data_IF_463764293306
#
_entry.id   IF_463764293306
#
_cell.length_a   1.000
_cell.length_b   1.000
_cell.length_c   1.000
_cell.angle_alpha   90.00
_cell.angle_beta   90.00
_cell.angle_gamma   90.00
#
_symmetry.space_group_name_H-M   'P 1'
#
loop_
_entity.id
_entity.type
_entity.pdbx_description
1 polymer ?
#
# COMPACT_ATOMS: atom_id res chain seq x y z
N UNK A 1 -3.71 0.31 -11.82
CA UNK A 1 -3.43 1.47 -10.83
C UNK A 1 -1.97 0.97 -10.84
N UNK A 2 -0.72 1.69 -9.82
CA UNK A 2 0.72 0.73 -9.37
C UNK A 2 0.78 0.89 -7.95
N UNK A 3 0.88 -0.50 -7.25
CA UNK A 3 0.85 -0.71 -6.03
C UNK A 3 1.99 -0.68 -5.57
N UNK A 4 2.57 -0.43 -4.06
CA UNK A 4 3.71 -0.40 -3.32
C UNK A 4 4.92 -1.68 -3.96
N UNK A 5 4.16 -2.69 -3.96
CA UNK A 5 5.02 -4.32 -4.07
C UNK A 5 4.99 -4.41 -5.65
N UNK A 6 4.62 -3.84 -6.38
CA UNK A 6 4.63 -3.90 -8.35
C UNK A 6 5.57 -3.14 -8.38
N UNK A 7 5.65 -1.88 -7.95
CA UNK A 7 7.13 -0.54 -7.76
C UNK A 7 7.96 -1.22 -7.62
N UNK A 8 8.47 -1.98 -6.39
CA UNK A 8 9.51 -2.36 -6.08
C UNK A 8 10.15 -3.65 -6.18
N UNK A 9 9.15 -4.32 -7.14
CA UNK A 9 9.34 -5.56 -8.30
C UNK A 9 9.73 -4.78 -9.62
N UNK A 10 9.29 -3.60 -10.07
CA UNK A 10 9.64 -2.97 -11.07
C UNK A 10 11.31 -2.38 -10.69
N UNK A 11 11.51 -1.73 -9.59
CA UNK A 11 12.63 -1.27 -9.03
C UNK A 11 13.56 -2.17 -9.32
N UNK A 12 13.68 -3.42 -8.82
CA UNK A 12 14.70 -4.40 -8.55
C UNK A 12 15.11 -4.58 -9.65
N UNK A 13 13.93 -5.23 -10.57
CA UNK A 13 14.15 -5.60 -11.90
C UNK A 13 15.25 -4.50 -12.48
N UNK A 14 14.72 -3.53 -12.46
CA UNK A 14 15.19 -2.07 -13.30
C UNK A 14 17.26 -1.83 -13.12
N UNK A 15 17.07 -2.02 -11.64
CA UNK A 15 18.31 -1.75 -10.90
C UNK A 15 18.34 -2.87 -9.93
N UNK A 16 19.38 -3.99 -10.68
CA UNK A 16 19.72 -4.58 -9.63
C UNK A 16 21.06 -5.07 -8.44
N UNK A 17 21.44 -3.77 -8.91
CA UNK A 17 22.57 -3.68 -7.68
C UNK A 17 21.72 -3.11 -6.61
N UNK A 18 20.84 -2.63 -6.69
CA UNK A 18 19.79 -1.76 -5.67
C UNK A 18 19.00 -3.40 -5.29
N UNK A 19 19.58 -3.24 -3.58
CA UNK A 19 19.19 -4.75 -2.77
C UNK A 19 18.52 -4.20 -2.29
N UNK A 20 17.95 -2.86 -0.97
CA UNK A 20 17.26 -2.57 -0.19
C UNK A 20 16.34 -1.77 -1.30
N UNK A 21 14.85 -1.83 -0.91
CA UNK A 21 14.23 -0.89 -1.81
C UNK A 21 12.50 -1.03 -1.30
N UNK A 22 12.30 0.02 -0.94
CA UNK A 22 10.75 0.41 0.02
C UNK A 22 9.90 1.22 -0.65
N UNK A 23 8.66 1.45 -0.68
CA UNK A 23 8.15 2.64 -1.28
C UNK A 23 7.32 2.71 -0.28
N UNK A 24 6.88 4.26 0.28
CA UNK A 24 5.82 4.28 0.99
C UNK A 24 4.78 5.40 0.44
N UNK A 25 3.61 5.66 0.70
CA UNK A 25 3.08 6.53 0.53
C UNK A 25 2.68 7.34 1.37
N UNK A 26 2.81 8.96 1.08
CA UNK A 26 2.44 9.82 2.10
C UNK A 26 1.10 10.72 2.06
N UNK A 27 0.31 10.38 1.31
CA UNK A 27 -1.04 10.89 0.80
C UNK A 27 -0.69 11.92 -0.08
N UNK A 28 -1.32 13.14 -0.60
CA UNK A 28 -1.28 13.84 -1.33
C UNK A 28 -0.62 13.41 -2.85
N UNK A 29 -0.87 12.34 -3.39
CA UNK A 29 -0.32 11.43 -4.69
C UNK A 29 1.07 11.52 -4.43
N UNK A 30 1.72 11.49 -3.13
CA UNK A 30 3.02 11.77 -2.89
C UNK A 30 3.68 10.16 -2.47
N UNK A 31 4.84 9.71 -2.91
CA UNK A 31 5.39 8.66 -1.86
C UNK A 31 7.22 8.79 -2.01
N UNK A 32 7.48 8.05 -0.92
CA UNK A 32 8.67 8.08 -1.11
C UNK A 32 9.51 6.73 -1.43
N UNK A 33 10.48 6.95 -2.20
CA UNK A 33 11.20 5.87 -2.35
C UNK A 33 12.71 5.66 -1.04
N UNK A 34 12.75 4.31 -0.75
CA UNK A 34 13.80 4.49 -0.20
C UNK A 34 14.76 3.43 0.07
N UNK A 35 16.30 3.61 -0.78
CA UNK A 35 16.95 2.49 -1.75
C UNK A 35 18.44 2.35 -0.60
N UNK A 36 19.32 1.51 -0.78
CA UNK A 36 20.13 1.27 -0.50
C UNK A 36 20.92 0.24 -1.70
N UNK A 37 21.97 -0.23 -2.08
CA UNK A 37 22.78 -0.57 -2.57
C UNK A 37 23.72 -2.08 -1.74
N UNK A 38 24.11 -2.71 -2.14
CA UNK A 38 24.57 -3.83 -1.23
C UNK A 38 25.72 -3.29 -0.55
N UNK A 39 26.38 -2.15 -0.49
CA UNK A 39 27.08 -1.35 0.42
C UNK A 39 26.57 -0.10 1.04
N UNK A 40 25.37 -0.38 1.56
CA UNK A 40 24.31 0.11 2.21
C UNK A 40 24.47 1.96 2.28
N UNK A 41 24.29 2.19 0.72
CA UNK A 41 24.64 3.49 0.29
C UNK A 41 23.74 3.81 -0.94
N UNK A 42 23.10 4.88 -1.12
CA UNK A 42 22.47 5.17 -1.97
C UNK A 42 23.46 6.40 -2.39
N UNK A 43 23.92 6.04 -3.96
CA UNK A 43 24.82 6.55 -5.04
C UNK A 43 23.98 8.07 -5.31
N UNK A 44 24.73 8.78 -5.57
CA UNK A 44 23.76 9.83 -6.13
C UNK A 44 23.53 9.68 -7.75
N UNK A 45 24.53 8.84 -8.78
CA UNK A 45 23.46 8.00 -9.71
C UNK A 45 22.55 7.54 -9.83
N UNK A 46 22.25 6.60 -8.78
CA UNK A 46 21.13 5.93 -8.27
C UNK A 46 20.10 6.51 -7.63
N UNK A 47 20.37 8.06 -7.31
CA UNK A 47 19.26 8.83 -7.04
C UNK A 47 18.66 9.71 -8.14
N UNK A 48 19.19 9.90 -9.18
CA UNK A 48 19.05 10.36 -10.25
C UNK A 48 18.32 9.78 -11.24
N UNK A 49 18.88 8.22 -11.23
CA UNK A 49 17.80 7.23 -12.09
C UNK A 49 16.92 6.65 -11.50
N UNK A 50 16.83 6.63 -10.09
CA UNK A 50 15.59 5.95 -9.56
C UNK A 50 14.00 7.49 -9.34
N UNK A 51 14.90 8.62 -9.40
CA UNK A 51 13.76 9.97 -9.86
C UNK A 51 13.18 9.72 -11.20
N UNK A 52 14.35 9.46 -12.11
CA UNK A 52 13.61 9.81 -13.69
C UNK A 52 12.72 8.43 -14.08
N UNK A 53 13.18 7.22 -13.78
CA UNK A 53 12.43 6.01 -14.03
C UNK A 53 11.04 5.69 -12.95
N UNK A 54 11.12 6.57 -11.41
CA UNK A 54 9.51 6.42 -10.87
C UNK A 54 8.74 7.60 -12.03
N UNK A 55 9.37 8.36 -12.46
CA UNK A 55 8.76 9.41 -13.01
C UNK A 55 8.14 8.82 -14.18
N UNK A 56 8.72 8.31 -14.86
CA UNK A 56 8.44 7.46 -16.04
C UNK A 56 7.63 6.24 -16.29
N UNK A 57 7.93 5.32 -15.45
CA UNK A 57 7.90 3.89 -15.33
C UNK A 57 6.54 3.67 -14.35
N UNK A 58 6.26 4.10 -13.15
CA UNK A 58 5.90 3.68 -12.20
C UNK A 58 4.40 4.04 -12.07
N UNK A 59 3.97 5.62 -11.89
CA UNK A 59 2.73 5.69 -11.42
C UNK A 59 2.36 7.40 -11.69
N UNK A 60 2.51 7.92 -12.76
CA UNK A 60 2.19 8.99 -13.69
C UNK A 60 1.60 10.73 -13.01
N UNK A 61 0.72 10.18 -11.63
CA UNK A 61 0.31 10.53 -11.15
C UNK A 61 0.91 11.05 -9.90
N UNK A 62 1.98 10.21 -9.25
CA UNK A 62 2.69 10.51 -8.08
C UNK A 62 3.87 11.23 -8.48
N UNK A 63 4.13 12.02 -7.45
CA UNK A 63 5.22 12.97 -7.38
C UNK A 63 6.39 11.88 -5.70
N UNK A 64 7.15 11.37 -6.24
CA UNK A 64 8.18 11.02 -5.61
C UNK A 64 9.36 11.50 -5.11
N UNK A 65 9.65 11.12 -4.08
CA UNK A 65 10.97 11.49 -3.25
C UNK A 65 12.02 10.44 -3.00
N UNK A 66 13.21 10.21 -3.60
CA UNK A 66 14.05 9.23 -3.32
C UNK A 66 15.29 9.57 -2.31
N UNK A 67 15.16 8.46 -1.41
CA UNK A 67 16.07 8.42 0.15
C UNK A 67 16.65 7.47 0.88
N UNK A 68 17.82 7.50 1.64
CA UNK A 68 18.70 6.14 1.63
C UNK A 68 17.91 5.42 2.26
N UNK A 69 17.95 4.19 2.61
CA UNK A 69 17.01 2.97 3.37
C UNK A 69 17.37 3.16 4.59
N UNK A 70 18.31 3.95 5.28
CA UNK A 70 18.03 3.96 6.82
C UNK A 70 17.15 5.04 7.45
N UNK A 71 16.39 5.46 6.30
CA UNK A 71 15.52 7.06 6.93
C UNK A 71 14.27 5.82 7.19
N UNK A 72 13.68 4.50 6.67
CA UNK A 72 12.57 3.92 7.09
C UNK A 72 12.02 3.83 8.23
N UNK A 73 13.10 3.53 9.33
CA UNK A 73 12.43 3.41 10.51
C UNK A 73 12.80 5.04 11.17
N UNK A 74 13.36 5.64 10.62
CA UNK A 74 13.10 7.48 11.29
C UNK A 74 11.68 7.70 11.27
N UNK A 75 11.04 7.57 9.39
CA UNK A 75 9.76 7.62 8.78
C UNK A 75 8.69 6.48 9.74
N UNK A 76 8.90 5.85 10.40
CA UNK A 76 7.94 5.15 11.25
C UNK A 76 7.01 4.23 9.93
N UNK A 77 8.23 4.06 8.79
CA UNK A 77 7.79 3.44 7.76
C UNK A 77 7.17 1.84 8.41
N UNK A 78 5.81 1.44 7.94
CA UNK A 78 5.30 -0.06 8.06
C UNK A 78 6.43 -1.14 7.82
N UNK A 79 6.62 -1.92 8.69
CA UNK A 79 7.63 -3.31 8.56
C UNK A 79 7.24 -4.05 7.37
N UNK A 80 7.89 -4.86 6.39
CA UNK A 80 7.35 -6.19 5.40
C UNK A 80 7.38 -6.77 6.50
N UNK A 81 5.82 -7.14 6.26
CA UNK A 81 5.48 -8.49 7.07
C UNK A 81 5.20 -9.54 6.08
N UNK A 82 4.75 -10.93 6.55
CA UNK A 82 4.17 -11.99 5.08
C UNK A 82 2.69 -11.36 5.14
N UNK A 83 2.42 -11.61 3.92
CA UNK A 83 1.07 -11.44 3.26
C UNK A 83 0.89 -12.64 2.72
N UNK A 84 -0.94 -12.73 2.59
CA UNK A 84 -1.48 -13.90 2.24
C UNK A 84 -0.86 -14.20 0.35
N UNK A 85 -1.22 -15.15 -0.09
CA UNK A 85 -0.88 -15.33 -1.66
C UNK A 85 -1.35 -14.63 -2.78
N UNK A 86 -2.88 -14.19 -2.53
CA UNK A 86 -3.99 -13.70 -2.72
C UNK A 86 -3.95 -12.42 -2.83
N UNK A 87 -3.72 -11.55 -1.75
CA UNK A 87 -3.11 -10.32 -1.80
C UNK A 87 -1.91 -9.67 -1.96
N UNK A 88 -0.84 -10.93 -2.18
CA UNK A 88 0.49 -10.28 -3.05
C UNK A 88 0.46 -11.00 -4.02
N UNK A 89 -0.42 -11.50 -5.48
CA UNK A 89 -0.32 -11.55 -6.55
C UNK A 89 -1.49 -10.91 -6.89
N UNK A 90 -2.49 -9.86 -6.14
CA UNK A 90 -3.41 -9.23 -6.53
C UNK A 90 -2.68 -7.62 -6.55
N UNK A 91 -2.07 -7.53 -5.82
CA UNK A 91 -0.76 -6.22 -5.29
C UNK A 91 -0.18 -6.32 -6.95
N UNK A 92 0.42 -7.70 -7.43
CA UNK A 92 1.41 -7.47 -8.33
C UNK A 92 0.44 -7.35 -9.44
N UNK A 93 -0.87 -6.92 -9.48
CA UNK A 93 -1.42 -7.28 -11.37
C UNK A 93 -1.57 -5.60 -11.18
N UNK A 94 -0.95 -5.53 -12.79
CA UNK A 94 -0.82 -3.97 -13.00
C UNK A 94 -2.36 -3.26 -13.25
N UNK A 95 -3.49 -3.97 -13.41
CA UNK A 95 -4.76 -3.99 -14.04
C UNK A 95 -5.80 -4.12 -12.47
N UNK A 96 -5.29 -4.25 -11.49
CA UNK A 96 -6.10 -3.84 -10.20
C UNK A 96 -6.28 -2.76 -9.80
N UNK A 97 -7.49 -2.22 -9.32
CA UNK A 97 -8.44 -1.21 -9.54
C UNK A 97 -8.98 -1.50 -8.01
N UNK A 98 -10.06 0.12 -7.45
CA UNK A 98 -10.57 -0.24 -6.11
C UNK A 98 -11.94 -1.27 -6.17
N UNK A 99 -12.34 -1.98 -6.97
CA UNK A 99 -13.31 -3.20 -6.65
C UNK A 99 -12.28 -4.12 -6.80
N UNK A 100 -11.25 -4.70 -7.52
CA UNK A 100 -10.22 -6.08 -7.01
C UNK A 100 -9.73 -5.51 -5.88
N UNK A 101 -9.50 -4.64 -5.14
CA UNK A 101 -9.20 -4.53 -3.87
C UNK A 101 -10.38 -4.87 -2.69
N UNK A 102 -11.55 -4.44 -3.31
CA UNK A 102 -12.80 -4.68 -2.48
C UNK A 102 -12.56 -6.44 -2.26
N UNK A 103 -13.15 -6.82 -3.85
CA UNK A 103 -12.89 -8.48 -3.69
C UNK A 103 -12.02 -9.21 -3.23
N UNK A 104 -10.75 -8.92 -3.58
CA UNK A 104 -9.55 -9.13 -2.54
C UNK A 104 -9.71 -9.32 -0.96
N UNK A 105 -10.11 -8.21 -0.61
CA UNK A 105 -10.56 -8.15 0.67
C UNK A 105 -11.38 -9.04 1.04
N UNK A 106 -12.66 -8.85 0.43
CA UNK A 106 -14.10 -9.96 0.99
C UNK A 106 -14.01 -11.19 0.74
N UNK A 107 -12.79 -11.71 -0.36
CA UNK A 107 -12.75 -13.23 -0.10
C UNK A 107 -11.74 -13.65 1.08
N UNK A 108 -10.91 -12.69 1.99
CA UNK A 108 -10.45 -13.19 3.18
C UNK A 108 -11.19 -13.03 4.63
N UNK A 109 -12.74 -12.74 4.27
CA UNK A 109 -13.58 -12.44 5.10
C UNK A 109 -14.57 -13.42 5.77
N UNK A 110 -14.18 -14.21 6.70
CA UNK A 110 -15.25 -15.20 7.26
C UNK A 110 -16.90 -14.86 7.28
N UNK A 111 -16.73 -13.68 7.84
CA UNK A 111 -17.80 -12.90 8.16
C UNK A 111 -17.89 -11.69 7.96
N UNK A 112 -18.49 -11.07 7.40
CA UNK A 112 -18.88 -9.33 6.95
C UNK A 112 -18.12 -9.20 5.70
N UNK A 113 -18.28 -7.49 5.58
CA UNK A 113 -17.80 -7.04 4.36
C UNK A 113 -17.08 -5.89 4.41
N UNK A 114 -16.16 -5.67 3.67
CA UNK A 114 -15.39 -4.26 3.25
C UNK A 114 -15.83 -3.54 2.14
N UNK A 115 -16.17 -2.26 2.18
CA UNK A 115 -16.74 -1.49 0.64
C UNK A 115 -15.77 -0.60 0.76
N UNK A 116 -15.41 0.32 -0.45
CA UNK A 116 -15.50 1.52 -1.02
C UNK A 116 -16.68 2.68 -0.53
N UNK A 117 -15.99 3.33 -0.05
CA UNK A 117 -17.34 4.95 0.57
C UNK A 117 -16.84 5.42 -0.45
N UNK A 118 -15.72 6.48 -0.31
CA UNK A 118 -14.99 7.58 -1.17
C UNK A 118 -13.75 8.03 -1.42
N UNK A 119 -13.41 8.50 -2.48
CA UNK A 119 -11.89 8.69 -2.49
C UNK A 119 -12.17 10.73 -2.99
N UNK A 120 -11.21 11.15 -1.51
CA UNK A 120 -11.04 12.39 -1.61
C UNK A 120 -9.64 12.75 -2.69
N UNK A 121 -10.08 13.46 -3.59
CA UNK A 121 -8.51 13.33 -4.62
C UNK A 121 -7.33 13.97 -4.36
N UNK A 122 -8.01 15.74 -3.30
CA UNK A 122 -7.11 16.58 -2.78
C UNK A 122 -6.43 15.75 -1.84
N UNK A 123 -6.58 15.34 -1.08
CA UNK A 123 -5.72 14.60 0.33
C UNK A 123 -4.83 13.40 -0.78
N UNK A 124 -5.49 12.72 -2.00
CA UNK A 124 -5.31 11.39 -1.77
C UNK A 124 -5.75 10.14 -0.79
N UNK A 125 -6.81 10.63 -0.32
CA UNK A 125 -7.07 9.65 0.82
C UNK A 125 -8.66 8.57 0.63
N UNK A 126 -8.29 6.96 0.78
CA UNK A 126 -9.81 6.39 0.10
C UNK A 126 -10.10 6.36 1.78
N UNK A 127 -11.29 6.30 1.40
CA UNK A 127 -12.32 6.14 3.20
C UNK A 127 -12.97 4.29 2.72
N UNK A 128 -13.08 3.32 3.53
CA UNK A 128 -13.11 1.92 3.54
C UNK A 128 -14.05 1.87 4.66
N UNK A 129 -14.91 1.32 4.57
CA UNK A 129 -16.42 0.71 5.68
C UNK A 129 -15.96 -0.76 6.13
N UNK A 130 -15.65 -1.10 7.39
CA UNK A 130 -15.95 -2.51 7.51
C UNK A 130 -17.00 -2.37 8.50
N UNK A 131 -17.83 -3.65 7.84
CA UNK A 131 -19.11 -3.91 8.43
C UNK A 131 -18.82 -5.55 8.62
N UNK A 132 -18.85 -5.91 9.96
CA UNK A 132 -18.84 -7.22 10.58
C UNK A 132 -20.27 -7.02 11.73
N UNK A 133 -20.74 -8.67 11.63
CA UNK A 133 -21.68 -9.32 12.63
C UNK A 133 -21.25 -9.51 13.94
N UNK A 134 -19.72 -9.01 14.74
CA UNK A 134 -19.68 -9.31 15.56
C UNK A 134 -18.25 -8.18 15.71
N UNK A 135 -18.07 -7.59 16.67
CA UNK A 135 -16.77 -7.04 17.12
C UNK A 135 -15.28 -7.77 16.29
N UNK A 136 -14.87 -7.20 15.47
CA UNK A 136 -13.38 -7.39 15.18
C UNK A 136 -12.19 -7.02 16.53
N UNK A 137 -11.53 -7.88 16.46
CA UNK A 137 -10.20 -7.90 17.35
C UNK A 137 -9.64 -7.05 17.11
N UNK A 138 -8.65 -6.47 17.83
CA UNK A 138 -7.12 -5.63 17.38
C UNK A 138 -6.27 -6.30 16.44
N UNK A 139 -6.23 -7.82 16.23
CA UNK A 139 -5.54 -8.09 15.45
C UNK A 139 -6.09 -8.32 13.61
N UNK A 140 -7.18 -8.91 13.85
CA UNK A 140 -8.08 -8.62 12.39
C UNK A 140 -7.91 -7.06 11.84
N UNK A 141 -8.03 -6.08 12.92
CA UNK A 141 -7.95 -4.83 12.05
C UNK A 141 -6.64 -4.48 11.74
N UNK A 142 -5.64 -5.01 12.34
CA UNK A 142 -4.23 -4.65 12.07
C UNK A 142 -3.74 -5.38 10.95
N UNK A 143 -4.74 -6.70 10.48
CA UNK A 143 -4.69 -7.64 9.48
C UNK A 143 -5.01 -6.55 8.13
N UNK A 144 -6.04 -6.30 8.15
CA UNK A 144 -6.96 -5.47 7.67
C UNK A 144 -6.36 -4.65 7.06
N UNK A 145 -6.00 -4.01 7.92
CA UNK A 145 -5.24 -2.65 7.93
C UNK A 145 -3.45 -2.64 7.25
N UNK A 146 -2.94 -4.17 7.66
CA UNK A 146 -1.89 -4.63 6.28
C UNK A 146 -2.32 -4.85 5.72
N UNK A 147 -3.24 -5.88 4.69
CA UNK A 147 -3.77 -5.94 3.64
C UNK A 147 -4.06 -4.95 3.00
N UNK A 148 -4.50 -4.10 3.02
CA UNK A 148 -4.99 -2.39 2.02
C UNK A 148 -3.63 -1.86 2.27
N UNK A 149 -2.72 -1.38 3.31
CA UNK A 149 -1.42 -1.27 2.82
C UNK A 149 -1.07 -1.78 1.67
N UNK A 150 -0.74 -3.31 1.64
CA UNK A 150 -0.07 -3.96 0.14
C UNK A 150 -0.58 -3.56 -1.27
N UNK A 151 -2.17 -3.45 -0.93
CA UNK A 151 -3.20 -3.56 -2.31
C UNK A 151 -3.66 -2.27 -2.37
N UNK A 152 -3.25 -0.99 -1.97
CA UNK A 152 -4.10 0.77 -1.78
C UNK A 152 -2.95 1.27 -3.05
N UNK A 153 -3.31 2.18 -3.74
CA UNK A 153 -1.89 2.68 -4.93
C UNK A 153 -1.37 3.48 -4.35
N UNK A 154 -0.28 3.29 -5.24
CA UNK A 154 0.63 4.52 -4.60
C UNK A 154 0.40 5.71 -4.74
N UNK A 155 0.72 6.68 -3.86
CA UNK A 155 0.17 8.12 -3.70
C UNK A 155 -0.87 8.17 -2.69
N UNK A 156 -2.10 6.93 -2.34
CA UNK A 156 -3.02 7.44 -2.01
C UNK A 156 -2.56 7.09 -0.43
N UNK A 157 -3.50 7.30 0.48
CA UNK A 157 -3.36 6.71 2.03
C UNK A 157 -4.70 5.97 2.11
N UNK A 158 -5.46 5.40 3.14
CA UNK A 158 -6.67 5.21 3.53
C UNK A 158 -7.18 5.43 5.08
N UNK A 159 -8.47 5.29 5.36
CA UNK A 159 -9.02 5.18 6.50
C UNK A 159 -9.77 3.94 6.62
N UNK A 160 -10.30 3.34 7.41
CA UNK A 160 -10.92 2.59 7.76
C UNK A 160 -11.83 2.68 8.87
N UNK A 161 -13.21 3.03 8.52
CA UNK A 161 -14.87 2.87 9.63
C UNK A 161 -14.64 1.61 9.99
N UNK A 162 -14.58 1.17 11.34
CA UNK A 162 -15.33 -0.02 11.48
C UNK A 162 -16.93 -0.42 12.18
N UNK A 163 -18.25 -0.47 11.53
CA UNK A 163 -19.10 -0.32 11.70
C UNK A 163 -20.01 -1.84 12.54
N UNK A 164 -20.58 -2.01 13.70
CA UNK A 164 -20.76 -2.89 14.03
C UNK A 164 -22.55 -3.20 14.05
N UNK A 165 -22.86 -4.29 13.02
CA UNK A 165 -24.33 -4.20 12.54
C UNK A 165 -25.05 -4.66 14.25
N UNK A 166 -25.35 -3.59 15.24
CA UNK A 166 -25.79 -4.11 16.10
C UNK A 166 -27.10 -5.01 15.46
N UNK A 167 -27.51 -5.73 15.60
CA UNK A 167 -28.49 -6.53 15.92
C UNK A 167 -29.58 -6.13 16.56
N UNK A 168 -30.83 -5.56 16.13
CA UNK A 168 -32.03 -5.17 16.23
C UNK A 168 -32.59 -6.02 17.46
N UNK A 169 -32.76 -6.11 18.45
CA UNK A 169 -33.07 -7.35 19.40
C UNK A 169 -34.90 -6.93 19.27
N UNK A 170 -35.34 -7.18 18.44
CA UNK A 170 -36.67 -6.44 18.35
C UNK A 170 -37.31 -8.05 19.22
N UNK A 171 -37.54 -7.87 20.48
CA UNK A 171 -38.93 -8.51 21.04
C UNK A 171 -39.81 -7.49 21.97
#
# INVERSE_FOLDING_TARGET
>A
MGTRLLSENLIRKRFPHIRYVRIHSVGKHMANIYAWNDQLRLEEEDRIALKRFAATDLAPYVCFKVKEYSKVQEEAVPRVDDVPDNVLRAAMNRSLDLQGIVSVMNEMFSSGRIAFNEYNPWSGLIHWSVNTPSALTEIEKELIHRYLYELVPLGATFEIQYDQEREHSSR
#
